data_IF_004352424668
#
_entry.id   IF_004352424668
#
_cell.length_a   1.000
_cell.length_b   1.000
_cell.length_c   1.000
_cell.angle_alpha   90.00
_cell.angle_beta   90.00
_cell.angle_gamma   90.00
#
_symmetry.space_group_name_H-M   'P 1'
#
loop_
_entity.id
_entity.type
_entity.pdbx_description
1 polymer ?
#
# COMPACT_ATOMS: atom_id res chain seq x y z
N UNK A 1 -6.42 -9.33 -10.31
CA UNK A 1 -7.18 -9.06 -9.30
C UNK A 1 -6.86 -7.58 -8.67
N UNK A 2 -7.64 -7.45 -7.71
CA UNK A 2 -7.88 -6.05 -7.15
C UNK A 2 -8.19 -5.94 -5.69
N UNK A 3 -7.77 -5.90 -4.54
CA UNK A 3 -7.90 -5.59 -3.08
C UNK A 3 -8.17 -4.94 -2.53
N UNK A 4 -9.04 -4.64 -1.74
CA UNK A 4 -9.24 -3.11 -0.83
C UNK A 4 -9.30 -3.49 0.66
N UNK A 5 -8.23 -3.13 2.01
CA UNK A 5 -7.76 -3.72 2.92
C UNK A 5 -7.67 -2.50 3.68
N UNK A 6 -8.43 -2.80 4.90
CA UNK A 6 -7.97 -1.99 5.82
C UNK A 6 -6.92 -2.55 6.70
N UNK A 7 -6.06 -1.11 6.57
CA UNK A 7 -4.78 -0.55 7.64
C UNK A 7 -4.75 -1.61 8.69
N UNK A 8 -5.70 -1.55 9.70
CA UNK A 8 -6.02 -2.45 10.81
C UNK A 8 -5.97 -3.90 10.68
N UNK A 9 -5.92 -4.74 9.50
CA UNK A 9 -5.92 -5.79 9.14
C UNK A 9 -4.37 -6.11 8.60
N UNK A 10 -3.63 -4.86 8.34
CA UNK A 10 -1.99 -5.43 7.69
C UNK A 10 -1.25 -5.35 8.90
N UNK A 11 -0.03 -6.67 9.25
CA UNK A 11 0.84 -6.58 10.10
C UNK A 11 1.62 -5.41 10.11
N UNK A 12 1.81 -5.09 11.01
CA UNK A 12 2.64 -3.37 11.72
C UNK A 12 4.17 -3.59 11.09
N UNK A 13 4.89 -4.90 10.97
CA UNK A 13 5.93 -5.34 10.75
C UNK A 13 5.87 -4.86 8.96
N UNK A 14 4.64 -4.87 8.40
CA UNK A 14 4.92 -3.97 6.78
C UNK A 14 5.65 -2.90 6.76
N UNK A 15 4.94 -2.19 7.57
CA UNK A 15 5.24 -0.98 7.87
C UNK A 15 6.79 -0.52 8.42
N UNK A 16 7.23 -2.08 8.73
CA UNK A 16 8.97 -1.40 9.61
C UNK A 16 9.38 -1.52 8.31
N UNK A 17 10.34 -0.64 7.40
CA UNK A 17 10.96 -0.85 6.02
C UNK A 17 12.37 -2.04 6.50
N UNK A 18 13.12 -1.91 8.29
CA UNK A 18 13.74 -2.90 7.82
C UNK A 18 13.72 -4.08 7.87
N UNK A 19 12.74 -4.46 7.88
CA UNK A 19 12.20 -6.02 8.05
C UNK A 19 12.24 -6.42 6.78
N UNK A 20 12.05 -5.77 5.69
CA UNK A 20 11.86 -5.94 4.16
C UNK A 20 10.57 -6.65 3.66
N UNK A 21 10.18 -6.94 4.68
CA UNK A 21 8.29 -7.49 4.63
C UNK A 21 7.37 -6.65 3.36
N UNK A 22 7.40 -5.62 3.67
CA UNK A 22 7.18 -4.40 2.42
C UNK A 22 7.73 -4.80 1.01
N UNK A 23 8.69 -4.81 0.63
CA UNK A 23 9.60 -5.04 -0.61
C UNK A 23 8.72 -6.35 -0.67
N UNK A 24 9.37 -7.60 -0.34
CA UNK A 24 9.18 -8.74 -0.75
C UNK A 24 7.54 -8.87 -1.34
N UNK A 25 6.34 -8.65 -0.47
CA UNK A 25 5.20 -8.26 -0.68
C UNK A 25 5.14 -7.82 -2.38
N UNK A 26 5.06 -6.77 -2.08
CA UNK A 26 5.10 -5.75 -3.37
C UNK A 26 5.56 -6.63 -4.25
N UNK A 27 6.99 -7.02 -4.43
CA UNK A 27 7.45 -7.68 -5.29
C UNK A 27 6.67 -9.30 -5.65
N UNK A 28 6.03 -9.39 -5.03
CA UNK A 28 5.16 -10.96 -5.35
C UNK A 28 3.76 -10.39 -6.02
N UNK A 29 3.17 -9.05 -5.77
CA UNK A 29 2.08 -8.51 -6.29
C UNK A 29 2.49 -8.30 -7.32
N UNK A 30 3.15 -7.62 -7.78
CA UNK A 30 3.73 -7.44 -8.88
C UNK A 30 3.83 -8.81 -10.37
N UNK A 31 4.54 -9.47 -9.62
CA UNK A 31 5.22 -10.94 -10.34
C UNK A 31 3.47 -11.16 -10.62
N UNK A 32 2.56 -11.70 -9.65
CA UNK A 32 1.06 -11.96 -10.06
C UNK A 32 0.49 -11.06 -10.90
N UNK A 33 0.89 -9.71 -11.02
CA UNK A 33 -0.41 -9.00 -11.74
C UNK A 33 -1.90 -8.27 -10.52
N UNK A 34 -1.27 -8.50 -9.27
CA UNK A 34 -2.25 -8.18 -7.97
C UNK A 34 -1.90 -6.64 -7.81
N UNK A 35 -3.48 -6.12 -7.79
CA UNK A 35 -3.12 -4.28 -6.99
C UNK A 35 -3.83 -4.13 -5.83
N UNK A 36 -3.34 -3.80 -5.18
CA UNK A 36 -4.08 -3.15 -3.77
C UNK A 36 -4.17 -1.93 -2.86
N UNK A 37 -5.35 -1.52 -2.39
CA UNK A 37 -5.16 -0.24 -2.20
C UNK A 37 -5.25 -0.58 -0.67
N UNK A 38 -4.83 -0.02 0.47
CA UNK A 38 -4.69 -0.42 1.86
C UNK A 38 -5.40 1.39 2.17
N UNK A 39 -6.60 1.38 3.29
CA UNK A 39 -6.99 2.40 3.69
C UNK A 39 -6.58 2.54 4.73
N UNK A 40 -6.21 3.47 5.41
CA UNK A 40 -6.33 4.28 6.96
C UNK A 40 -5.37 5.34 7.07
N UNK A 41 -5.27 5.68 8.48
CA UNK A 41 -4.33 6.79 9.17
C UNK A 41 -3.08 6.14 8.93
N UNK A 42 -2.12 7.56 8.29
CA UNK A 42 -0.96 7.07 8.28
C UNK A 42 0.05 8.51 8.82
N UNK A 43 -1.17 9.25 9.75
CA UNK A 43 -0.27 10.30 9.71
C UNK A 43 0.84 10.27 11.07
N UNK A 44 0.91 8.93 11.79
CA UNK A 44 1.63 8.53 12.69
C UNK A 44 3.10 8.19 12.49
N UNK A 45 3.02 8.19 11.08
CA UNK A 45 4.40 7.85 10.64
C UNK A 45 5.05 8.10 9.99
N UNK A 46 6.22 8.63 10.81
CA UNK A 46 6.89 9.77 10.71
C UNK A 46 8.31 9.41 9.90
N UNK A 47 8.62 8.21 9.93
CA UNK A 47 10.47 7.82 9.24
C UNK A 47 9.65 8.40 7.50
N UNK A 48 10.96 9.01 7.37
CA UNK A 48 11.40 9.78 5.63
C UNK A 48 11.02 8.44 5.02
N UNK A 49 12.10 7.48 5.03
CA UNK A 49 12.07 6.31 4.06
C UNK A 49 10.76 5.39 4.53
N UNK A 50 9.52 5.24 4.90
CA UNK A 50 8.28 5.11 4.86
C UNK A 50 7.62 6.35 4.31
N UNK A 51 7.99 7.38 4.59
CA UNK A 51 6.65 8.08 3.53
C UNK A 51 7.11 8.40 2.33
N UNK A 52 8.58 7.96 2.07
CA UNK A 52 9.48 7.91 0.42
C UNK A 52 8.34 6.71 -0.02
N UNK A 53 8.46 5.58 0.52
CA UNK A 53 8.09 4.16 -0.16
C UNK A 53 6.64 4.39 -0.65
N UNK A 54 5.17 4.69 0.31
CA UNK A 54 3.89 5.69 0.40
C UNK A 54 3.91 6.72 -0.75
N UNK A 55 4.67 7.28 -1.20
CA UNK A 55 4.82 8.51 -2.21
C UNK A 55 4.93 7.67 -3.37
N UNK A 56 6.18 6.61 -3.43
CA UNK A 56 6.07 6.05 -4.77
C UNK A 56 5.24 4.75 -4.74
N UNK A 57 4.81 4.40 -4.41
CA UNK A 57 3.68 3.32 -4.28
C UNK A 57 2.82 3.75 -4.48
N UNK A 58 2.06 5.04 -4.28
CA UNK A 58 1.09 5.63 -4.54
C UNK A 58 0.89 6.29 -6.48
N UNK A 59 2.11 6.45 -6.92
CA UNK A 59 2.49 6.84 -8.07
C UNK A 59 2.96 5.81 -9.15
N UNK A 60 3.03 4.47 -8.45
CA UNK A 60 2.83 3.08 -8.98
C UNK A 60 1.81 2.36 -9.86
N UNK A 61 1.38 1.24 -9.88
CA UNK A 61 0.40 0.46 -10.43
C UNK A 61 -0.46 -0.36 -9.71
N UNK A 62 0.51 -0.59 -8.71
CA UNK A 62 0.19 -2.43 -7.44
C UNK A 62 0.04 -1.89 -6.09
N UNK A 63 0.77 -0.97 -5.62
CA UNK A 63 0.25 -0.88 -3.77
C UNK A 63 -0.27 0.59 -4.04
N UNK A 64 -1.62 0.78 -3.59
CA UNK A 64 -1.73 2.37 -3.25
C UNK A 64 -2.14 2.54 -1.90
N UNK A 65 -1.81 3.31 -0.97
CA UNK A 65 -2.09 3.81 0.60
C UNK A 65 -2.69 4.85 0.60
N UNK A 66 -4.15 4.72 0.91
CA UNK A 66 -5.06 5.73 1.19
C UNK A 66 -5.94 6.16 2.26
N UNK A 67 -6.56 7.36 2.37
CA UNK A 67 -7.16 7.60 3.62
C UNK A 67 -8.62 7.11 4.17
N UNK A 68 -9.35 6.67 2.92
CA UNK A 68 -10.57 6.09 3.19
C UNK A 68 -10.63 4.87 2.09
N UNK A 69 -11.72 3.71 2.79
CA UNK A 69 -12.40 3.07 1.58
C UNK A 69 -12.76 3.21 0.11
N UNK A 70 -13.15 4.54 -0.10
CA UNK A 70 -14.05 5.28 -1.19
C UNK A 70 -13.00 5.45 -2.11
N UNK A 71 -11.73 6.12 -1.28
CA UNK A 71 -10.81 6.23 -2.20
C UNK A 71 -9.39 4.83 -2.30
N UNK A 72 -10.45 3.98 -1.46
CA UNK A 72 -9.23 2.95 -2.21
C UNK A 72 -10.06 2.17 -3.26
N UNK A 73 -11.50 2.31 -3.52
CA UNK A 73 -11.87 1.62 -4.62
C UNK A 73 -11.86 2.39 -5.85
N UNK A 74 -11.74 3.78 -5.58
CA UNK A 74 -12.04 4.83 -6.59
C UNK A 74 -10.43 4.58 -7.52
N UNK A 75 -8.89 4.52 -6.31
CA UNK A 75 -7.96 4.27 -7.15
C UNK A 75 -7.93 2.75 -7.87
N UNK A 76 -8.21 2.03 -7.27
CA UNK A 76 -7.96 0.25 -7.81
C UNK A 76 -9.14 0.50 -9.45
N UNK A 77 -10.24 1.34 -9.28
CA UNK A 77 -10.93 1.73 -10.41
C UNK A 77 -10.45 2.28 -11.77
N UNK A 78 -9.53 3.37 -11.09
CA UNK A 78 -9.33 4.18 -12.23
C UNK A 78 -7.55 3.92 -12.74
N UNK A 79 -7.25 2.75 -11.92
CA UNK A 79 -5.90 2.15 -12.74
C UNK A 79 -6.31 1.06 -13.44
N UNK A 80 -5.88 0.90 -14.46
CA UNK A 80 -6.29 -0.37 -15.85
C UNK A 80 -4.88 -1.37 -15.53
#
# INVERSE_FOLDING_TARGET
NKIVMDKKAVCEDFFILSTGMAGEILQKFVNYHVKIAIYGDYSHYTSKPLQDFIYESNNGKHFFFVSTKEEAIQKLTETQ
#
